data_IF_719471647819
#
_entry.id   IF_719471647819
#
_cell.length_a   1.000
_cell.length_b   1.000
_cell.length_c   1.000
_cell.angle_alpha   90.00
_cell.angle_beta   90.00
_cell.angle_gamma   90.00
#
_symmetry.space_group_name_H-M   'P 1'
#
loop_
_entity.id
_entity.type
_entity.pdbx_description
1 polymer ?
#
# COMPACT_ATOMS: atom_id res chain seq x y z
N UNK A 1 -55.67 -5.91 -12.53
CA UNK A 1 -54.43 -6.28 -13.16
C UNK A 1 -53.37 -6.51 -12.55
N UNK A 2 -52.47 -6.28 -11.16
CA UNK A 2 -51.84 -7.26 -10.82
C UNK A 2 -52.45 -8.40 -9.79
N UNK A 3 -53.40 -7.84 -9.35
CA UNK A 3 -53.52 -9.16 -8.40
C UNK A 3 -54.69 -10.25 -10.09
N UNK A 4 -55.25 -9.88 -10.93
CA UNK A 4 -55.73 -10.82 -11.93
C UNK A 4 -54.33 -11.92 -12.59
N UNK A 5 -53.29 -11.65 -12.71
CA UNK A 5 -52.02 -12.07 -12.79
C UNK A 5 -51.40 -12.82 -12.20
N UNK A 6 -52.08 -12.91 -10.82
CA UNK A 6 -51.64 -13.51 -9.40
C UNK A 6 -52.11 -14.92 -9.52
N UNK A 7 -53.66 -14.75 -10.07
CA UNK A 7 -54.72 -15.94 -9.97
C UNK A 7 -54.39 -16.39 -11.50
N UNK A 8 -54.02 -15.79 -12.71
CA UNK A 8 -53.65 -16.69 -13.47
C UNK A 8 -52.49 -17.19 -14.26
N UNK A 9 -51.47 -16.90 -13.45
CA UNK A 9 -49.91 -17.68 -13.71
C UNK A 9 -50.13 -19.07 -13.00
N UNK A 10 -49.76 -20.61 -14.09
CA UNK A 10 -49.62 -21.53 -13.50
C UNK A 10 -48.67 -22.17 -12.16
N UNK A 11 -49.61 -22.72 -11.32
CA UNK A 11 -49.29 -23.22 -9.88
C UNK A 11 -47.83 -23.22 -9.75
N UNK A 12 -46.96 -23.74 -10.82
CA UNK A 12 -45.46 -24.41 -10.65
C UNK A 12 -44.75 -23.01 -10.99
N UNK A 13 -45.47 -22.14 -12.20
CA UNK A 13 -44.39 -20.75 -12.34
C UNK A 13 -44.41 -19.57 -10.91
N UNK A 14 -46.06 -19.64 -10.65
CA UNK A 14 -45.66 -18.97 -9.26
C UNK A 14 -44.91 -19.53 -8.13
N UNK A 15 -44.59 -20.47 -8.19
CA UNK A 15 -43.93 -21.21 -6.89
C UNK A 15 -41.94 -20.90 -7.41
N UNK A 16 -42.13 -21.18 -8.57
CA UNK A 16 -40.77 -20.76 -8.79
C UNK A 16 -40.29 -19.06 -8.65
N UNK A 17 -41.26 -18.44 -9.45
CA UNK A 17 -40.66 -17.46 -9.23
C UNK A 17 -41.32 -16.16 -8.00
N UNK A 18 -41.13 -16.95 -6.83
CA UNK A 18 -41.75 -17.07 -5.63
C UNK A 18 -40.54 -17.52 -4.72
N UNK A 19 -40.45 -17.81 -4.87
CA UNK A 19 -39.01 -19.05 -4.64
C UNK A 19 -37.71 -17.96 -4.76
N UNK A 20 -37.69 -17.77 -6.08
CA UNK A 20 -36.36 -17.20 -6.90
C UNK A 20 -36.14 -15.63 -5.60
N UNK A 21 -37.57 -14.94 -5.67
CA UNK A 21 -37.09 -13.96 -5.03
C UNK A 21 -36.83 -14.11 -3.10
N UNK A 22 -37.59 -15.04 -3.11
CA UNK A 22 -37.43 -15.07 -1.42
C UNK A 22 -35.93 -15.66 -1.17
N UNK A 23 -35.29 -16.86 -2.45
CA UNK A 23 -33.60 -16.77 -2.05
C UNK A 23 -33.21 -15.48 -2.46
N UNK A 24 -33.09 -14.34 -3.24
CA UNK A 24 -32.83 -13.44 -3.75
C UNK A 24 -32.82 -12.74 -2.16
N UNK A 25 -33.68 -12.49 -1.62
CA UNK A 25 -33.83 -11.92 -0.40
C UNK A 25 -32.90 -12.50 0.70
N UNK A 26 -32.82 -13.79 1.01
CA UNK A 26 -32.08 -14.26 1.82
C UNK A 26 -30.29 -13.97 1.19
N UNK A 27 -29.80 -14.05 0.05
CA UNK A 27 -28.89 -13.62 -0.58
C UNK A 27 -28.58 -12.23 -0.10
N UNK A 28 -29.73 -11.67 -0.37
CA UNK A 28 -29.28 -10.04 0.03
C UNK A 28 -29.23 -9.73 1.60
N UNK A 29 -29.86 -10.47 2.35
CA UNK A 29 -29.46 -10.42 3.96
C UNK A 29 -28.01 -11.03 4.12
N UNK A 30 -27.77 -12.19 3.55
CA UNK A 30 -26.41 -12.51 3.81
C UNK A 30 -25.19 -11.48 3.17
N UNK A 31 -25.12 -11.16 2.39
CA UNK A 31 -24.68 -9.97 1.36
C UNK A 31 -24.31 -8.39 2.37
N UNK A 32 -25.54 -8.17 2.87
CA UNK A 32 -25.51 -7.22 4.30
C UNK A 32 -24.95 -7.46 4.94
N UNK A 33 -24.93 -8.66 5.89
CA UNK A 33 -24.49 -8.96 7.08
C UNK A 33 -22.82 -9.34 6.83
N UNK A 34 -22.55 -9.55 5.79
CA UNK A 34 -21.13 -10.35 5.58
C UNK A 34 -20.27 -8.70 5.47
N UNK A 35 -20.71 -7.62 4.29
CA UNK A 35 -20.02 -6.48 3.87
C UNK A 35 -20.65 -5.57 5.13
N UNK A 36 -20.88 -5.42 5.87
CA UNK A 36 -21.20 -4.77 7.21
C UNK A 36 -20.32 -5.21 8.23
N UNK A 37 -19.69 -6.61 8.79
CA UNK A 37 -18.46 -7.21 9.08
C UNK A 37 -17.64 -7.03 8.70
N UNK A 38 -17.78 -6.67 7.55
CA UNK A 38 -16.33 -6.42 7.07
C UNK A 38 -15.37 -5.16 7.52
N UNK A 39 -17.08 -3.58 6.66
CA UNK A 39 -16.75 -2.59 7.43
C UNK A 39 -16.59 -2.33 8.82
N UNK A 40 -17.13 -3.20 10.03
CA UNK A 40 -16.92 -2.95 11.01
C UNK A 40 -15.48 -3.47 11.70
N UNK A 41 -14.88 -4.63 10.96
CA UNK A 41 -13.48 -5.31 11.37
C UNK A 41 -12.43 -4.34 10.88
N UNK A 42 -12.70 -3.35 9.61
CA UNK A 42 -11.47 -2.29 8.76
C UNK A 42 -12.11 -1.07 9.93
N UNK A 43 -13.07 -0.69 10.33
CA UNK A 43 -12.93 0.57 11.35
C UNK A 43 -12.55 0.15 13.05
N UNK A 44 -12.77 -0.88 13.19
CA UNK A 44 -12.70 -1.20 14.68
C UNK A 44 -11.04 -1.44 14.93
N UNK A 45 -9.96 -1.23 14.26
CA UNK A 45 -8.63 -1.21 14.43
C UNK A 45 -7.88 0.13 14.50
N UNK A 46 -8.13 -0.35 16.32
CA UNK A 46 -7.75 1.19 16.88
C UNK A 46 -6.15 1.92 16.38
N UNK A 47 -6.52 2.86 15.33
CA UNK A 47 -5.05 3.76 14.65
C UNK A 47 -4.43 4.38 15.90
N UNK A 48 -3.41 4.22 15.89
CA UNK A 48 -2.79 5.22 17.05
C UNK A 48 -2.13 6.54 16.46
N UNK A 49 -2.18 7.29 17.45
CA UNK A 49 -1.25 8.54 17.06
C UNK A 49 -0.18 8.24 17.27
N UNK A 50 1.03 9.23 16.45
CA UNK A 50 2.69 9.41 16.80
C UNK A 50 2.33 9.48 18.16
N UNK A 51 2.25 10.86 18.68
CA UNK A 51 2.17 11.32 20.33
C UNK A 51 2.39 10.13 21.09
N UNK A 52 1.28 9.06 21.08
CA UNK A 52 0.59 8.33 22.01
C UNK A 52 0.74 6.43 21.63
N UNK A 53 1.72 6.52 20.72
CA UNK A 53 2.03 4.56 19.90
C UNK A 53 2.56 3.99 20.92
N UNK A 54 2.22 3.36 21.06
CA UNK A 54 2.89 2.23 21.76
C UNK A 54 3.89 1.69 21.84
N UNK A 55 4.65 1.05 22.06
CA UNK A 55 6.29 0.41 21.93
C UNK A 55 6.07 -1.07 21.67
N UNK A 56 6.23 -1.43 20.36
CA UNK A 56 6.37 -2.46 19.56
C UNK A 56 5.00 -2.41 18.25
N UNK A 57 4.37 -3.33 18.16
CA UNK A 57 3.55 -3.63 16.48
C UNK A 57 2.47 -2.56 16.59
N UNK A 58 2.21 -1.53 15.79
CA UNK A 58 1.41 -0.92 15.59
C UNK A 58 0.94 -0.36 14.69
N UNK A 59 -0.01 0.60 14.08
CA UNK A 59 -0.59 0.85 12.99
C UNK A 59 -0.60 2.25 13.26
N UNK A 60 -0.40 2.72 12.20
CA UNK A 60 -0.11 4.72 11.59
C UNK A 60 -0.86 4.82 10.73
N UNK A 61 -1.36 6.03 10.82
CA UNK A 61 -1.81 7.08 9.76
C UNK A 61 -1.10 7.93 9.89
N UNK A 62 -1.02 8.51 8.48
CA UNK A 62 -0.16 10.13 8.13
C UNK A 62 0.09 10.15 6.41
N UNK A 63 0.44 11.31 6.59
CA UNK A 63 1.44 11.55 4.95
C UNK A 63 2.50 11.35 4.98
N UNK A 64 3.44 10.97 4.42
CA UNK A 64 4.31 10.08 3.56
C UNK A 64 4.87 11.59 2.86
N UNK A 65 6.16 11.74 3.64
CA UNK A 65 7.02 13.01 3.48
C UNK A 65 8.55 12.76 3.24
N UNK A 66 8.88 13.46 1.92
CA UNK A 66 10.36 13.28 2.18
C UNK A 66 11.51 13.74 3.23
N UNK A 67 12.52 13.11 3.19
CA UNK A 67 13.26 14.21 4.61
C UNK A 67 14.34 15.16 3.24
N UNK A 68 13.87 16.14 4.59
CA UNK A 68 14.19 17.58 4.11
C UNK A 68 15.93 17.61 3.32
N UNK A 69 15.92 17.74 2.53
CA UNK A 69 17.47 17.81 1.62
C UNK A 69 17.77 16.56 1.05
N UNK A 70 17.15 15.74 1.39
CA UNK A 70 16.93 14.39 0.08
C UNK A 70 16.13 14.33 -0.98
N UNK A 71 16.57 14.20 -2.05
CA UNK A 71 15.57 14.08 -3.48
C UNK A 71 16.12 12.50 -3.61
N UNK A 72 14.83 11.84 -3.81
CA UNK A 72 15.14 10.47 -4.48
C UNK A 72 13.60 10.58 -5.91
N UNK A 73 14.42 9.83 -6.88
CA UNK A 73 13.74 10.03 -7.98
C UNK A 73 13.45 8.44 -8.19
N UNK A 74 12.49 8.33 -9.11
CA UNK A 74 12.31 7.52 -10.09
C UNK A 74 13.14 6.51 -10.93
N UNK A 75 13.80 5.35 -10.84
CA UNK A 75 15.14 5.15 -12.04
C UNK A 75 14.28 5.88 -13.33
N UNK A 76 14.03 4.80 -13.77
CA UNK A 76 12.88 4.81 -15.08
C UNK A 76 11.88 6.57 -15.38
N UNK A 77 11.39 6.80 -14.64
CA UNK A 77 10.36 8.08 -15.23
C UNK A 77 11.19 9.17 -14.87
N UNK A 78 12.12 9.04 -13.79
CA UNK A 78 13.14 10.15 -13.19
C UNK A 78 11.67 11.20 -12.66
N UNK A 79 10.97 11.04 -11.75
CA UNK A 79 10.29 11.63 -11.13
C UNK A 79 10.45 11.45 -9.61
N UNK A 80 10.38 12.85 -9.32
CA UNK A 80 10.11 12.76 -7.31
C UNK A 80 9.13 11.91 -6.63
N UNK A 81 9.99 11.03 -5.99
CA UNK A 81 9.43 10.36 -5.09
C UNK A 81 10.25 10.38 -3.54
N UNK A 82 9.31 9.45 -2.45
CA UNK A 82 9.89 9.09 -1.12
C UNK A 82 10.33 8.03 -1.26
N UNK A 83 9.58 6.75 -2.28
CA UNK A 83 10.07 5.30 -2.51
C UNK A 83 9.60 4.90 -3.80
N UNK A 84 10.23 4.00 -4.82
CA UNK A 84 9.71 2.96 -6.01
C UNK A 84 10.83 1.84 -5.81
N UNK A 85 9.43 1.77 -6.64
CA UNK A 85 9.76 0.06 -7.29
C UNK A 85 9.87 -0.10 -8.64
N UNK A 86 11.03 -0.97 -9.24
CA UNK A 86 10.41 -0.81 -10.64
C UNK A 86 11.06 -2.11 -11.18
N UNK A 87 10.03 -2.51 -12.43
CA UNK A 87 10.38 -3.82 -12.98
C UNK A 87 10.51 -3.45 -14.75
N UNK A 88 12.11 -4.48 -15.00
CA UNK A 88 12.10 -4.28 -16.71
C UNK A 88 12.32 -5.44 -17.06
N UNK A 89 11.09 -5.94 -18.11
CA UNK A 89 11.11 -6.92 -18.98
C UNK A 89 11.31 -6.73 -20.68
N UNK A 90 11.97 -7.88 -20.73
CA UNK A 90 12.23 -8.29 -21.99
C UNK A 90 11.48 -9.02 -22.89
N UNK A 91 10.91 -8.37 -24.66
CA UNK A 91 10.60 -9.67 -25.38
C UNK A 91 11.47 -10.88 -25.91
N UNK A 92 10.96 -12.06 -25.13
CA UNK A 92 12.00 -13.06 -25.82
C UNK A 92 11.47 -13.98 -27.26
N UNK A 93 10.15 -13.55 -27.44
CA UNK A 93 9.84 -14.04 -28.32
C UNK A 93 8.86 -15.71 -28.53
N UNK A 94 8.30 -16.10 -29.15
CA UNK A 94 7.59 -17.25 -29.00
C UNK A 94 5.87 -17.17 -29.44
N UNK A 95 5.55 -18.60 -29.29
CA UNK A 95 3.96 -18.79 -29.78
C UNK A 95 3.13 -18.10 -28.59
N UNK A 96 3.70 -18.08 -27.22
CA UNK A 96 2.51 -17.26 -26.50
C UNK A 96 3.49 -15.74 -26.08
N UNK A 97 4.32 -15.44 -26.66
CA UNK A 97 4.73 -13.87 -26.56
C UNK A 97 5.24 -14.25 -25.10
N UNK A 98 6.33 -14.62 -24.87
CA UNK A 98 6.97 -14.79 -23.98
C UNK A 98 7.59 -13.53 -23.28
N UNK A 99 8.10 -12.82 -22.01
CA UNK A 99 8.17 -11.99 -21.52
C UNK A 99 9.03 -12.67 -20.81
N UNK A 100 10.47 -11.73 -20.37
CA UNK A 100 11.20 -12.01 -19.23
C UNK A 100 11.58 -11.19 -18.22
N UNK A 101 11.80 -10.55 -17.22
CA UNK A 101 12.53 -9.75 -16.07
C UNK A 101 13.55 -9.94 -16.26
N UNK A 102 13.99 -8.61 -16.84
CA UNK A 102 15.73 -8.37 -17.12
C UNK A 102 16.65 -7.85 -15.88
N UNK A 103 15.88 -6.67 -15.24
CA UNK A 103 15.96 -5.95 -14.32
C UNK A 103 14.54 -5.83 -13.09
N UNK A 104 15.07 -5.73 -11.87
CA UNK A 104 14.28 -5.56 -10.72
C UNK A 104 14.41 -4.79 -9.54
N UNK A 105 14.65 -3.60 -9.04
CA UNK A 105 14.45 -3.42 -8.18
C UNK A 105 13.79 -2.23 -7.21
N UNK A 106 13.94 -2.08 -5.86
CA UNK A 106 13.15 -1.23 -4.84
C UNK A 106 14.12 -0.30 -4.29
N UNK A 107 13.65 0.77 -3.67
CA UNK A 107 14.24 1.56 -3.05
C UNK A 107 14.32 1.45 -1.25
N UNK A 108 15.79 1.29 -0.22
CA UNK A 108 15.49 1.09 0.60
C UNK A 108 15.68 2.23 1.40
N UNK A 109 15.41 3.45 0.72
CA UNK A 109 15.70 5.15 1.74
C UNK A 109 14.65 5.16 2.49
N UNK A 110 15.08 5.56 4.13
CA UNK A 110 14.23 5.89 4.80
C UNK A 110 13.62 7.36 4.59
N UNK A 111 12.43 7.48 4.78
CA UNK A 111 11.23 8.38 4.66
C UNK A 111 10.67 8.63 5.91
N UNK A 112 10.01 9.88 5.56
CA UNK A 112 8.93 9.90 7.04
C UNK A 112 7.39 9.82 6.51
N UNK A 113 7.22 9.72 8.16
CA UNK A 113 5.49 10.17 8.39
C UNK A 113 4.83 10.73 9.39
N UNK A 114 3.92 12.07 8.53
CA UNK A 114 3.77 12.90 9.41
C UNK A 114 1.95 12.31 10.02
N UNK A 115 1.49 12.37 11.41
CA UNK A 115 0.37 12.17 11.53
C UNK A 115 -0.23 13.80 11.74
N UNK A 116 0.72 14.42 11.71
CA UNK A 116 -0.11 16.21 12.30
C UNK A 116 0.50 16.10 13.98
N UNK A 117 0.33 15.27 14.49
CA UNK A 117 1.19 15.31 15.77
C UNK A 117 2.44 14.97 16.37
N UNK A 118 2.87 14.40 15.38
CA UNK A 118 4.83 14.36 15.31
C UNK A 118 4.85 13.26 14.13
N UNK A 119 6.71 13.66 13.86
CA UNK A 119 7.01 13.03 12.73
C UNK A 119 7.81 11.20 12.88
N UNK A 120 7.58 10.28 12.12
CA UNK A 120 8.42 8.83 12.51
C UNK A 120 9.33 8.49 11.55
N UNK A 121 10.36 8.03 11.41
CA UNK A 121 10.74 7.43 10.36
C UNK A 121 10.67 6.43 9.42
N UNK A 122 10.48 6.34 9.34
CA UNK A 122 9.52 4.81 8.16
C UNK A 122 10.89 3.97 7.57
N UNK A 123 11.45 2.69 7.75
CA UNK A 123 12.60 2.31 7.10
C UNK A 123 11.59 1.23 6.27
N UNK A 124 11.65 1.20 4.75
CA UNK A 124 11.00 0.48 4.22
C UNK A 124 11.76 -0.97 3.83
N UNK A 125 12.62 -1.14 4.15
CA UNK A 125 13.06 -2.31 3.72
C UNK A 125 12.21 -3.69 4.61
N UNK A 126 11.68 -4.78 3.59
CA UNK A 126 10.87 -6.19 3.95
C UNK A 126 9.52 -5.68 4.09
N UNK A 127 9.07 -4.61 3.80
CA UNK A 127 7.43 -4.05 3.81
C UNK A 127 6.77 -4.35 2.64
N UNK A 128 6.04 -5.30 2.45
CA UNK A 128 4.74 -5.49 2.00
C UNK A 128 4.15 -3.44 1.53
N UNK A 129 4.79 -3.22 0.20
CA UNK A 129 4.22 -1.80 -0.58
C UNK A 129 3.26 -1.36 -1.35
N UNK A 130 1.64 -0.54 -1.35
CA UNK A 130 1.52 -0.38 -1.99
C UNK A 130 1.14 0.79 -2.30
N UNK A 131 1.53 1.43 -3.50
CA UNK A 131 2.10 2.99 -3.81
C UNK A 131 0.24 3.33 -4.39
N UNK A 132 0.69 4.62 -4.13
CA UNK A 132 -0.87 5.52 -5.24
C UNK A 132 -0.27 5.58 -6.89
N UNK A 133 0.93 5.88 -7.21
CA UNK A 133 1.29 6.08 -8.61
C UNK A 133 1.22 4.43 -9.15
N UNK A 134 1.10 3.84 -10.08
CA UNK A 134 1.58 3.26 -11.06
C UNK A 134 1.66 3.21 -12.30
N UNK A 135 2.77 3.24 -12.92
CA UNK A 135 3.19 3.51 -14.24
C UNK A 135 3.83 1.93 -14.88
N UNK A 136 3.11 1.82 -16.65
CA UNK A 136 3.70 1.44 -17.26
C UNK A 136 3.71 1.48 -18.60
N UNK A 137 4.79 1.40 -19.45
CA UNK A 137 5.03 1.78 -20.50
C UNK A 137 6.01 0.62 -21.51
N UNK A 138 5.91 0.83 -22.90
CA UNK A 138 6.83 0.19 -23.78
C UNK A 138 7.85 1.02 -24.20
N UNK A 139 9.11 -0.15 -24.75
CA UNK A 139 9.94 0.95 -25.43
C UNK A 139 10.83 -0.39 -26.05
N UNK A 140 11.97 0.04 -26.72
CA UNK A 140 12.88 -0.22 -27.66
C UNK A 140 14.03 -0.62 -26.90
N UNK A 141 14.79 0.13 -25.77
CA UNK A 141 15.72 0.11 -25.26
C UNK A 141 16.18 -0.34 -23.88
N UNK A 142 16.75 -1.35 -23.53
CA UNK A 142 16.84 -1.19 -21.77
C UNK A 142 16.64 0.00 -20.88
N UNK A 143 16.82 0.73 -20.82
CA UNK A 143 16.62 1.44 -19.89
C UNK A 143 15.86 2.82 -21.06
N UNK A 144 14.71 3.03 -20.60
CA UNK A 144 14.29 4.05 -20.92
C UNK A 144 14.69 5.76 -20.96
N UNK A 145 14.38 6.39 -21.79
CA UNK A 145 14.74 8.09 -21.42
C UNK A 145 13.34 8.49 -20.70
N UNK A 146 13.53 9.53 -19.48
CA UNK A 146 12.45 10.28 -18.86
C UNK A 146 11.29 10.85 -19.78
N UNK A 147 11.96 11.24 -20.99
CA UNK A 147 10.51 11.66 -21.91
C UNK A 147 9.61 10.87 -22.40
N UNK A 148 9.99 9.40 -22.10
CA UNK A 148 9.38 8.15 -22.63
C UNK A 148 8.21 7.46 -21.66
N UNK A 149 8.40 8.19 -20.68
CA UNK A 149 7.39 7.42 -19.57
C UNK A 149 5.99 8.67 -19.20
N UNK A 150 4.87 7.85 -19.25
CA UNK A 150 3.98 8.63 -19.43
C UNK A 150 3.77 9.30 -18.17
N UNK A 151 2.29 10.29 -17.97
CA UNK A 151 1.78 11.09 -17.22
C UNK A 151 1.75 10.04 -16.04
N UNK A 152 1.42 10.69 -14.70
CA UNK A 152 1.21 9.94 -13.84
C UNK A 152 -0.74 10.25 -13.62
N UNK A 153 -0.82 9.18 -14.87
CA UNK A 153 -2.54 8.92 -14.87
C UNK A 153 -2.67 7.69 -14.98
N UNK A 154 -3.83 7.16 -14.66
CA UNK A 154 -4.36 6.27 -13.76
C UNK A 154 -5.01 5.06 -15.50
N UNK A 155 -3.83 4.77 -16.19
CA UNK A 155 -3.85 3.63 -17.78
C UNK A 155 -4.17 2.46 -16.91
N UNK A 156 -5.01 1.67 -17.08
CA UNK A 156 -5.03 0.37 -16.92
C UNK A 156 -3.13 -0.72 -17.25
N UNK A 157 -2.08 -0.93 -16.64
CA UNK A 157 -0.75 -1.88 -17.17
C UNK A 157 -1.45 -2.67 -18.52
N UNK A 158 -2.23 -3.51 -18.72
CA UNK A 158 -2.64 -3.85 -20.09
C UNK A 158 -3.01 -3.01 -21.11
N UNK A 159 -3.48 -1.81 -21.07
CA UNK A 159 -3.17 -0.74 -22.53
C UNK A 159 -2.21 -0.16 -22.66
N UNK A 160 -1.45 -0.25 -21.56
CA UNK A 160 0.28 0.04 -21.29
C UNK A 160 1.12 -0.86 -22.56
N UNK A 161 0.15 -2.05 -22.38
CA UNK A 161 1.14 -3.32 -22.84
C UNK A 161 0.88 -3.40 -24.57
N UNK A 162 -0.60 -3.16 -24.88
CA UNK A 162 -0.78 -3.02 -26.09
C UNK A 162 0.17 -2.66 -26.88
N UNK A 163 1.46 -2.03 -27.06
CA UNK A 163 2.13 -1.78 -27.97
C UNK A 163 3.37 -2.67 -28.65
N UNK A 164 4.00 -2.27 -29.72
CA UNK A 164 5.59 -3.33 -30.13
C UNK A 164 5.87 -3.05 -29.43
N UNK A 165 6.72 -2.82 -28.84
CA UNK A 165 8.41 -2.24 -27.73
C UNK A 165 9.08 -4.18 -27.68
N UNK A 166 9.91 -3.74 -27.67
CA UNK A 166 10.75 -4.45 -27.18
C UNK A 166 11.03 -4.95 -25.47
N UNK A 167 10.79 -3.92 -24.90
CA UNK A 167 10.78 -4.19 -23.38
C UNK A 167 9.18 -3.26 -22.71
N UNK A 168 9.28 -3.71 -21.92
CA UNK A 168 7.87 -3.55 -20.67
C UNK A 168 8.52 -2.75 -19.61
N UNK A 169 8.05 -1.72 -19.17
CA UNK A 169 8.70 -1.39 -18.04
C UNK A 169 7.58 -1.31 -17.19
N UNK A 170 7.58 -1.14 -15.75
CA UNK A 170 6.19 -1.17 -14.53
C UNK A 170 7.47 0.06 -13.68
N UNK A 171 6.94 0.56 -13.30
CA UNK A 171 7.20 1.47 -12.47
C UNK A 171 6.38 1.94 -11.20
N UNK A 172 6.33 1.76 -10.15
CA UNK A 172 5.91 2.33 -9.01
C UNK A 172 6.24 3.04 -7.83
N UNK A 173 5.63 4.37 -7.32
CA UNK A 173 6.05 5.04 -6.56
C UNK A 173 5.09 5.67 -5.49
N UNK A 174 5.44 5.89 -4.45
CA UNK A 174 5.46 6.37 -3.28
C UNK A 174 5.42 8.28 -3.62
N UNK A 175 5.01 9.23 -3.13
CA UNK A 175 4.79 10.78 -3.45
C UNK A 175 5.02 11.20 -1.79
N UNK A 176 5.80 12.22 -2.01
CA UNK A 176 5.54 12.90 -0.90
C UNK A 176 4.31 13.81 -0.89
N UNK A 177 3.57 13.70 0.16
CA UNK A 177 2.56 13.84 0.49
C UNK A 177 0.94 12.79 0.18
N UNK A 178 1.35 11.67 -0.29
CA UNK A 178 0.78 10.67 -0.58
C UNK A 178 0.34 10.31 1.22
N UNK A 179 -1.53 9.86 1.41
CA UNK A 179 -1.73 9.21 2.43
C UNK A 179 -0.82 8.09 2.79
N UNK A 180 -0.49 7.56 3.94
CA UNK A 180 -0.27 6.65 4.05
C UNK A 180 -0.21 6.07 5.61
N UNK A 181 -0.76 4.52 5.55
CA UNK A 181 -1.22 3.62 6.38
C UNK A 181 0.02 3.01 6.41
N UNK A 182 0.44 2.70 7.88
CA UNK A 182 1.65 2.08 8.08
C UNK A 182 1.46 0.84 9.24
N UNK A 183 1.69 -0.02 9.52
CA UNK A 183 1.43 -1.33 10.44
C UNK A 183 2.61 -2.04 10.21
N UNK A 184 3.57 -1.88 11.43
CA UNK A 184 5.17 -2.23 11.83
C UNK A 184 5.75 -1.98 13.05
N UNK A 185 6.41 -2.71 13.28
CA UNK A 185 6.99 -2.39 14.47
C UNK A 185 7.58 -1.33 15.20
N UNK A 186 7.25 0.01 16.14
CA UNK A 186 7.61 1.64 16.14
C UNK A 186 8.39 1.48 17.42
N UNK A 187 9.40 2.21 17.28
CA UNK A 187 10.14 2.16 18.95
C UNK A 187 10.57 3.89 19.03
N UNK A 188 10.76 4.24 19.79
CA UNK A 188 11.24 5.80 20.05
C UNK A 188 12.67 5.17 20.91
N UNK A 189 13.76 5.64 19.94
CA UNK A 189 15.23 5.94 20.47
C UNK A 189 15.51 7.58 21.08
N UNK A 190 15.84 7.15 22.28
CA UNK A 190 16.20 8.64 22.95
C UNK A 190 17.71 8.85 22.71
N UNK A 191 17.99 9.97 22.58
CA UNK A 191 19.67 10.26 22.63
C UNK A 191 20.51 10.09 23.43
N UNK A 192 20.55 9.38 24.63
CA UNK A 192 21.24 9.15 25.89
C UNK A 192 21.31 7.18 25.59
N UNK A 193 20.35 6.95 24.59
CA UNK A 193 20.57 5.42 24.04
C UNK A 193 21.86 5.62 23.04
N UNK A 194 21.11 6.60 21.87
CA UNK A 194 22.28 6.96 20.89
C UNK A 194 22.97 6.58 20.65
N UNK A 195 24.08 7.48 22.22
CA UNK A 195 25.26 7.46 22.08
C UNK A 195 26.00 6.21 22.37
N UNK A 196 25.17 5.06 23.36
CA UNK A 196 26.09 3.61 23.46
C UNK A 196 25.76 3.08 22.55
N UNK A 197 24.41 2.78 21.65
CA UNK A 197 24.21 1.77 20.74
C UNK A 197 24.93 2.30 19.46
N UNK A 198 24.77 3.50 19.26
CA UNK A 198 25.25 3.74 17.89
C UNK A 198 27.10 3.35 17.97
N UNK A 199 27.72 3.36 18.80
CA UNK A 199 29.15 2.56 19.11
C UNK A 199 28.95 1.14 18.94
N UNK A 200 27.97 0.61 19.30
CA UNK A 200 27.72 -1.14 19.47
C UNK A 200 27.32 -1.23 18.35
N UNK A 201 25.96 -0.53 17.66
CA UNK A 201 25.58 -1.04 16.50
C UNK A 201 26.65 -0.79 15.09
N UNK A 202 27.72 0.06 15.03
CA UNK A 202 28.62 0.47 14.49
C UNK A 202 29.90 -0.78 14.32
N UNK A 203 30.09 -1.45 15.53
CA UNK A 203 31.19 -2.47 16.26
C UNK A 203 29.95 -4.00 14.92
N UNK A 204 29.15 -4.18 15.56
CA UNK A 204 27.91 -5.25 14.84
C UNK A 204 27.94 -5.19 13.44
N UNK A 205 27.74 -3.52 12.47
CA UNK A 205 27.51 -3.54 11.38
C UNK A 205 28.71 -3.68 10.45
N UNK A 206 30.16 -3.28 11.30
CA UNK A 206 31.47 -3.82 10.66
C UNK A 206 31.78 -5.07 10.89
N UNK A 207 31.29 -5.83 11.81
CA UNK A 207 31.37 -7.13 11.65
C UNK A 207 30.60 -7.85 10.48
N UNK A 208 29.19 -7.48 10.83
CA UNK A 208 28.24 -8.22 9.60
C UNK A 208 29.20 -7.70 8.09
N UNK A 209 29.33 -6.80 8.16
CA UNK A 209 29.76 -5.83 6.59
C UNK A 209 31.30 -7.01 6.31
N UNK A 210 31.46 -7.33 7.69
CA UNK A 210 32.65 -8.11 6.77
C UNK A 210 32.65 -9.49 6.09
N UNK A 211 31.47 -10.48 6.51
CA UNK A 211 31.17 -11.49 6.16
C UNK A 211 30.64 -11.51 5.17
N UNK A 212 29.97 -10.66 4.61
CA UNK A 212 28.73 -10.71 3.21
C UNK A 212 29.60 -9.75 2.07
N UNK A 213 31.02 -9.63 1.59
CA UNK A 213 31.95 -9.26 0.42
C UNK A 213 31.02 -8.64 -0.67
N UNK A 214 30.79 -10.47 -0.70
CA UNK A 214 30.38 -10.72 -2.61
C UNK A 214 28.82 -9.81 -2.74
N UNK A 215 28.02 -9.78 -2.17
CA UNK A 215 26.72 -9.09 -1.84
C UNK A 215 26.75 -7.73 -3.01
N UNK A 216 27.84 -6.89 -2.07
CA UNK A 216 27.82 -5.47 -2.25
C UNK A 216 28.69 -4.95 -3.31
N UNK A 217 29.46 -5.76 -3.92
CA UNK A 217 29.97 -5.21 -4.96
C UNK A 217 28.85 -5.28 -6.43
N UNK A 218 27.68 -6.11 -6.42
CA UNK A 218 26.71 -6.01 -7.36
C UNK A 218 25.85 -4.85 -7.45
N UNK A 219 25.42 -3.93 -6.61
CA UNK A 219 24.32 -2.77 -6.45
C UNK A 219 25.01 -1.38 -6.39
N UNK A 220 25.96 -1.54 -5.49
CA UNK A 220 26.56 -0.01 -5.54
C UNK A 220 28.08 0.41 -6.49
N UNK A 221 28.35 -0.65 -7.20
CA UNK A 221 29.43 0.19 -7.88
C UNK A 221 29.38 0.53 -9.57
N UNK A 222 28.60 2.23 -9.31
CA UNK A 222 28.21 2.23 -10.71
C UNK A 222 29.66 3.20 -11.25
N UNK A 223 30.75 3.53 -10.92
CA UNK A 223 31.81 3.45 -11.35
C UNK A 223 32.68 2.91 -12.00
N UNK A 224 33.00 1.61 -11.48
CA UNK A 224 33.51 0.53 -11.58
C UNK A 224 35.22 0.03 -10.93
N UNK A 225 35.00 1.26 -10.16
CA UNK A 225 36.42 1.22 -8.86
C UNK A 225 36.68 0.67 -8.04
N UNK A 226 35.38 -0.74 -7.43
CA UNK A 226 36.16 -1.72 -6.31
C UNK A 226 35.93 -0.81 -5.04
N UNK A 227 35.99 0.55 -5.14
CA UNK A 227 35.52 0.76 -3.80
C UNK A 227 34.34 2.14 -3.22
N UNK A 228 33.27 1.65 -2.46
CA UNK A 228 32.24 2.54 -1.98
C UNK A 228 32.72 3.55 -1.28
N UNK A 229 32.90 4.74 -1.73
CA UNK A 229 33.25 5.79 -1.06
C UNK A 229 32.07 6.46 0.15
N UNK A 230 32.79 7.11 1.06
CA UNK A 230 32.36 7.27 2.18
C UNK A 230 31.40 8.50 2.47
N UNK A 231 31.40 8.98 1.41
CA UNK A 231 30.91 10.69 0.67
C UNK A 231 29.56 10.49 0.21
N UNK A 232 29.38 9.30 -0.08
CA UNK A 232 27.77 8.51 -1.25
C UNK A 232 27.02 8.04 0.29
N UNK A 233 27.11 7.70 1.63
CA UNK A 233 26.67 7.46 2.60
C UNK A 233 26.32 8.93 3.60
N UNK A 234 27.70 9.40 3.38
CA UNK A 234 27.44 11.30 4.19
C UNK A 234 26.15 12.32 4.11
N UNK A 235 26.01 12.13 2.89
CA UNK A 235 25.33 12.98 1.97
C UNK A 235 23.29 13.09 2.98
N UNK A 236 23.12 11.76 2.63
CA UNK A 236 21.55 11.25 3.46
C UNK A 236 22.27 11.24 5.18
N UNK A 237 22.76 11.32 5.43
CA UNK A 237 23.30 11.29 7.14
C UNK A 237 23.44 12.52 7.72
N UNK A 238 24.29 13.45 6.75
CA UNK A 238 23.43 15.19 7.70
C UNK A 238 22.47 15.58 6.97
N UNK A 239 21.53 15.13 6.23
CA UNK A 239 20.59 15.85 5.84
C UNK A 239 19.29 15.28 7.23
N UNK A 240 19.42 14.60 7.81
CA UNK A 240 18.97 13.87 8.18
C UNK A 240 19.06 14.39 9.89
N UNK A 241 20.47 14.54 10.00
CA UNK A 241 20.61 15.23 11.41
C UNK A 241 20.51 16.90 11.72
N UNK A 242 20.29 17.24 10.66
CA UNK A 242 20.34 18.90 10.53
C UNK A 242 18.74 19.44 10.75
N UNK A 243 17.94 18.59 10.29
CA UNK A 243 16.43 18.96 10.40
C UNK A 243 15.17 18.24 11.63
N UNK A 244 16.06 17.53 12.06
CA UNK A 244 15.34 17.27 13.22
C UNK A 244 15.78 18.46 14.60
N UNK A 245 16.45 18.81 14.42
CA UNK A 245 16.61 20.40 15.52
C UNK A 245 15.94 21.36 15.00
N UNK A 246 15.90 21.72 13.73
CA UNK A 246 15.10 23.48 13.75
C UNK A 246 13.57 23.43 13.57
N UNK A 247 12.72 22.16 14.00
CA UNK A 247 11.05 22.51 14.12
C UNK A 247 10.83 22.18 15.38
N UNK A 248 11.43 21.19 16.59
CA UNK A 248 11.01 21.27 17.49
C UNK A 248 11.37 22.37 18.68
N UNK A 249 10.20 23.05 18.58
CA UNK A 249 10.39 24.29 19.92
C UNK A 249 9.74 23.39 21.16
N UNK A 250 10.99 22.65 21.37
CA UNK A 250 10.75 21.59 22.30
C UNK A 250 11.46 21.92 23.90
N UNK A 251 11.03 21.71 24.95
CA UNK A 251 11.62 22.20 26.36
C UNK A 251 12.93 20.86 26.18
N UNK A 252 13.75 21.33 27.07
CA UNK A 252 15.07 20.01 27.07
C UNK A 252 15.03 19.49 27.93
N UNK A 253 14.93 17.83 27.41
CA UNK A 253 14.68 16.30 27.93
C UNK A 253 13.78 15.80 27.08
N UNK A 254 13.69 16.33 25.51
CA UNK A 254 12.61 15.26 24.77
C UNK A 254 13.54 14.97 23.34
N UNK A 255 14.74 14.76 23.34
CA UNK A 255 15.52 14.33 22.24
C UNK A 255 15.29 12.27 21.83
N UNK A 256 14.17 11.91 21.55
CA UNK A 256 13.64 11.47 21.02
C UNK A 256 13.13 11.23 19.41
N UNK A 257 13.00 10.05 18.46
CA UNK A 257 13.40 9.49 17.43
C UNK A 257 12.28 8.69 17.08
N UNK A 258 10.93 8.70 16.64
CA UNK A 258 10.18 7.72 16.27
C UNK A 258 10.79 6.66 14.66
N UNK A 259 11.20 5.55 15.16
CA UNK A 259 11.35 5.01 13.87
C UNK A 259 10.26 3.56 13.78
N UNK A 260 9.88 3.53 12.64
CA UNK A 260 8.39 2.60 12.24
C UNK A 260 10.01 1.21 11.16
N UNK A 261 9.48 0.29 11.72
CA UNK A 261 10.38 -0.74 10.71
C UNK A 261 9.63 -2.44 10.81
N UNK A 262 10.55 -3.18 9.85
CA UNK A 262 10.14 -4.41 10.25
C UNK A 262 9.54 -5.14 11.63
N UNK A 263 8.97 -5.80 11.80
CA UNK A 263 8.47 -6.65 13.05
C UNK A 263 9.70 -8.10 13.51
N UNK A 264 10.33 -7.61 14.46
CA UNK A 264 11.14 -9.11 14.47
C UNK A 264 10.36 -10.35 14.19
N UNK A 265 9.35 -10.16 14.92
CA UNK A 265 8.35 -11.65 14.54
C UNK A 265 8.17 -12.11 13.22
N UNK A 266 7.94 -12.73 12.67
CA UNK A 266 8.14 -13.80 11.24
C UNK A 266 6.07 -13.60 10.65
N UNK A 267 5.88 -13.50 11.77
CA UNK A 267 4.45 -13.92 11.17
C UNK A 267 3.21 -12.33 11.66
N UNK A 268 4.07 -11.62 11.87
CA UNK A 268 3.60 -10.21 11.88
C UNK A 268 3.88 -9.47 10.68
N UNK A 269 2.73 -9.18 9.97
CA UNK A 269 2.83 -8.16 8.42
C UNK A 269 3.22 -6.70 8.74
N UNK A 270 4.36 -6.62 7.50
CA UNK A 270 4.98 -4.81 8.03
C UNK A 270 4.28 -4.39 6.22
N UNK A 271 3.60 -3.64 6.25
CA UNK A 271 2.74 -3.18 5.60
C UNK A 271 2.84 -1.31 4.99
N UNK A 272 2.93 -1.47 4.04
CA UNK A 272 3.20 0.55 4.26
C UNK A 272 1.84 0.50 2.41
N UNK A 273 0.87 1.17 2.96
CA UNK A 273 -0.20 1.28 1.94
C UNK A 273 -0.77 2.80 1.63
N UNK A 274 -0.70 3.57 0.79
CA UNK A 274 -1.24 4.30 0.12
C UNK A 274 -2.85 4.42 0.12
N UNK A 275 -3.61 3.09 -0.66
CA UNK A 275 -4.64 3.49 -0.21
C UNK A 275 -5.02 3.40 1.37
N UNK A 276 -6.39 4.50 1.64
CA UNK A 276 -6.87 4.24 2.91
C UNK A 276 -7.69 3.31 2.69
N UNK A 277 -7.71 2.43 4.49
CA UNK A 277 -8.49 1.70 4.29
C UNK A 277 -10.13 2.19 4.77
N UNK A 278 -10.20 3.23 5.35
CA UNK A 278 -11.52 4.08 5.52
C UNK A 278 -12.66 4.63 4.59
N UNK A 279 -11.90 4.64 3.14
CA UNK A 279 -12.34 4.48 1.52
C UNK A 279 -12.77 3.30 1.35
N UNK A 280 -12.25 2.14 1.95
CA UNK A 280 -12.76 1.01 1.32
C UNK A 280 -13.89 0.39 1.77
N UNK A 281 -13.92 0.90 3.76
CA UNK A 281 -14.64 0.90 4.79
C UNK A 281 -15.89 1.50 4.20
N UNK A 282 -15.90 2.76 3.71
CA UNK A 282 -17.01 3.69 3.21
C UNK A 282 -17.72 2.77 1.69
N UNK A 283 -16.82 1.98 1.27
CA UNK A 283 -17.51 1.31 -0.13
C UNK A 283 -18.30 0.26 -0.10
N UNK A 284 -17.61 -0.60 1.03
CA UNK A 284 -18.49 -1.64 2.03
C UNK A 284 -19.68 -1.67 2.57
N UNK A 285 -19.68 -0.26 3.14
CA UNK A 285 -20.81 0.02 3.70
C UNK A 285 -21.79 1.17 2.24
N UNK A 286 -21.53 1.38 1.45
CA UNK A 286 -22.45 1.56 0.30
C UNK A 286 -22.84 0.60 0.25
N UNK A 287 -22.57 -1.05 -0.33
CA UNK A 287 -22.75 -1.94 -0.89
C UNK A 287 -24.09 -2.77 0.07
N UNK A 288 -23.08 -2.97 1.19
CA UNK A 288 -23.80 -3.20 2.75
C UNK A 288 -25.36 -2.26 2.12
N UNK A 289 -25.58 -1.09 2.33
CA UNK A 289 -26.97 -0.42 2.47
C UNK A 289 -27.52 -0.56 1.05
N UNK A 290 -26.86 -1.21 -0.11
CA UNK A 290 -27.68 -1.13 -1.49
C UNK A 290 -28.41 -2.73 -1.35
N UNK A 291 -27.43 -3.59 -0.69
CA UNK A 291 -28.31 -5.06 -0.23
C UNK A 291 -29.14 -5.06 0.93
N UNK A 292 -29.14 -4.07 1.67
CA UNK A 292 -30.36 -3.84 2.86
C UNK A 292 -31.49 -3.34 1.99
N UNK A 293 -31.20 -2.25 1.20
CA UNK A 293 -32.18 -1.60 0.40
C UNK A 293 -33.10 -2.43 -0.42
N UNK A 294 -32.34 -3.60 -1.09
CA UNK A 294 -32.88 -4.87 -1.84
C UNK A 294 -33.60 -5.69 -1.21
N UNK A 295 -33.06 -6.08 0.20
CA UNK A 295 -33.96 -7.00 1.24
C UNK A 295 -35.31 -6.39 1.84
N UNK A 296 -35.17 -5.15 2.18
CA UNK A 296 -36.34 -3.98 2.22
C UNK A 296 -37.54 -3.90 1.23
N UNK A 297 -36.96 -4.60 0.25
CA UNK A 297 -38.34 -4.63 -1.31
C UNK A 297 -38.52 -5.94 -1.20
N UNK A 298 -37.49 -6.98 -1.45
CA UNK A 298 -37.89 -8.29 -2.27
C UNK A 298 -38.55 -9.24 -0.90
N UNK A 299 -38.27 -8.74 0.53
CA UNK A 299 -39.05 -9.48 1.59
C UNK A 299 -40.37 -9.14 1.82
N UNK A 300 -40.63 -7.83 1.80
CA UNK A 300 -42.18 -7.97 2.07
C UNK A 300 -42.65 -8.30 0.55
N UNK A 301 -42.54 -7.99 -0.68
CA UNK A 301 -42.85 -8.68 -1.51
C UNK A 301 -43.09 -10.09 -1.71
N UNK A 302 -42.09 -10.15 -1.20
CA UNK A 302 -41.96 -12.32 -1.04
C UNK A 302 -43.10 -12.46 -0.38
N UNK A 303 -43.22 -11.86 0.84
CA UNK A 303 -44.31 -12.14 2.04
C UNK A 303 -45.88 -11.71 1.51
N UNK A 304 -46.09 -10.60 0.81
CA UNK A 304 -47.23 -10.63 0.07
C UNK A 304 -47.81 -11.66 -0.53
N UNK A 305 -46.85 -11.76 -1.57
CA UNK A 305 -47.68 -13.19 -3.07
C UNK A 305 -47.69 -14.14 -1.99
N UNK A 306 -46.45 -14.87 -1.18
CA UNK A 306 -47.41 -16.20 0.15
C UNK A 306 -48.57 -16.14 0.47
N UNK A 307 -48.98 -14.60 1.22
CA UNK A 307 -49.90 -14.39 2.04
C UNK A 307 -51.59 -14.37 1.38
N UNK A 308 -51.25 -13.66 -0.23
CA UNK A 308 -52.23 -13.09 -0.88
C UNK A 308 -52.51 -15.22 -1.23
N UNK A 309 -51.54 -15.86 -1.69
CA UNK A 309 -51.95 -17.29 -2.18
C UNK A 309 -52.45 -17.96 -1.33
N UNK A 310 -51.59 -18.35 0.65
CA UNK A 310 -52.57 -18.69 1.81
C UNK A 310 -53.53 -18.48 1.92
N UNK A 311 -54.09 -17.21 1.91
CA UNK A 311 -55.05 -16.37 2.13
C UNK A 311 -56.46 -16.49 1.23
N UNK A 312 -56.49 -17.34 0.06
CA UNK A 312 -57.08 -17.54 -0.65
C UNK A 312 -57.76 -19.24 -1.03
#
# INVERSE_FOLDING_TARGET
>A
MFTDFIHMADADDFWIWTGILSAAAVALAWGMATLFHRARVIENTPTSKLRSAAQGFVELEGTARAIPGTKLVGPLSQRPCVWFEYEIEKYVGGKNNKWRTIERDESDDPFLLDDGTGTCLVLPDGASITPSCQVAWQGNSRHPSAASAPQDTDYSVFVAFLGGGRYRYTERRLLDGDPLYCLGNFRTESDATRARGVSTAIREALQNLKENREVLLRHFDKNGDGEIDTREWERARQATVEHVKSRHHVKPGEDSINILSRPTERRRPFILSTTPQHALARRLRTWAALCLAGFVVAAPVALYLIVQRLGT
#
